data_IF_400299087976
#
_entry.id   IF_400299087976
#
_cell.length_a   1.000
_cell.length_b   1.000
_cell.length_c   1.000
_cell.angle_alpha   90.00
_cell.angle_beta   90.00
_cell.angle_gamma   90.00
#
_symmetry.space_group_name_H-M   'P 1'
#
loop_
_entity.id
_entity.type
_entity.pdbx_description
1 polymer ?
#
# COMPACT_ATOMS: atom_id res chain seq x y z
N UNK A 1 6.17 -0.01 23.40
CA UNK A 1 4.90 -0.42 22.45
C UNK A 1 5.25 0.39 21.40
N UNK A 2 5.19 2.02 21.54
CA UNK A 2 5.10 2.52 20.81
C UNK A 2 6.28 2.72 19.47
N UNK A 3 7.12 2.82 20.12
CA UNK A 3 8.28 2.32 18.81
C UNK A 3 7.73 1.45 17.85
N UNK A 4 7.46 -0.17 18.34
CA UNK A 4 7.65 -1.03 17.30
C UNK A 4 5.66 -1.03 16.73
N UNK A 5 4.94 -0.23 17.42
CA UNK A 5 3.69 0.26 16.42
C UNK A 5 4.05 1.32 15.38
N UNK A 6 5.13 2.16 15.51
CA UNK A 6 5.26 3.23 14.46
C UNK A 6 5.93 2.52 13.27
N UNK A 7 7.03 1.09 13.78
CA UNK A 7 7.69 0.25 12.58
C UNK A 7 6.61 0.42 11.67
N UNK A 8 5.64 -0.60 12.30
CA UNK A 8 4.98 -1.42 12.28
C UNK A 8 3.45 -0.40 11.08
N UNK A 9 3.28 0.62 11.73
CA UNK A 9 2.80 1.13 10.80
C UNK A 9 2.95 1.78 9.34
N UNK A 10 4.48 2.31 9.71
CA UNK A 10 5.17 2.85 8.57
C UNK A 10 5.57 1.56 7.52
N UNK A 11 5.65 0.49 7.89
CA UNK A 11 5.73 -0.57 6.97
C UNK A 11 4.47 -1.04 6.19
N UNK A 12 3.31 -0.90 6.77
CA UNK A 12 1.99 -1.03 6.43
C UNK A 12 1.56 -0.20 5.40
N UNK A 13 1.76 1.49 5.71
CA UNK A 13 2.09 2.56 4.62
C UNK A 13 3.00 2.20 3.68
N UNK A 14 3.93 1.79 3.82
CA UNK A 14 4.93 1.39 2.62
C UNK A 14 4.21 0.27 2.38
N UNK A 15 3.80 -0.64 2.16
CA UNK A 15 3.11 -1.92 1.64
C UNK A 15 1.86 -1.47 1.09
N UNK A 16 0.92 -0.57 1.29
CA UNK A 16 -0.24 0.11 0.78
C UNK A 16 0.56 1.12 -0.71
N UNK A 17 1.83 1.96 -0.50
CA UNK A 17 1.92 2.34 -1.76
C UNK A 17 2.81 1.37 -2.82
N UNK A 18 3.46 0.19 -2.03
CA UNK A 18 3.55 -0.53 -3.21
C UNK A 18 2.48 -1.83 -3.72
N UNK A 19 1.19 -1.44 -3.30
CA UNK A 19 0.40 -1.78 -3.66
C UNK A 19 -0.13 -0.92 -4.99
N UNK A 20 -0.02 0.40 -4.80
CA UNK A 20 -0.50 1.23 -6.02
C UNK A 20 0.31 1.00 -6.83
N UNK A 21 1.86 0.77 -6.45
CA UNK A 21 3.33 1.00 -7.80
C UNK A 21 3.12 -0.51 -8.02
N UNK A 22 2.67 -1.47 -7.96
CA UNK A 22 2.84 -2.54 -8.62
C UNK A 22 1.64 -2.87 -9.52
N UNK A 23 0.37 -2.22 -9.44
CA UNK A 23 -0.56 -2.20 -10.44
C UNK A 23 -0.03 -1.24 -11.11
N UNK A 24 0.37 0.38 -10.89
CA UNK A 24 0.92 1.11 -11.82
C UNK A 24 2.16 0.45 -12.92
N UNK A 25 2.80 -0.46 -12.58
CA UNK A 25 4.03 -0.61 -13.59
C UNK A 25 3.54 -1.87 -14.50
N UNK A 26 2.46 -2.60 -13.83
CA UNK A 26 1.40 -3.47 -14.43
C UNK A 26 1.32 -2.52 -16.12
N UNK A 27 0.75 -1.50 -15.60
CA UNK A 27 0.34 -0.46 -16.78
C UNK A 27 1.69 0.16 -17.09
N UNK A 28 2.71 -0.23 -17.05
CA UNK A 28 4.06 0.53 -18.01
C UNK A 28 4.27 2.25 -17.40
N UNK A 29 3.35 2.19 -16.37
CA UNK A 29 3.84 3.24 -15.46
C UNK A 29 5.15 3.70 -14.51
N UNK A 30 6.47 4.41 -15.30
CA UNK A 30 6.94 4.91 -14.34
C UNK A 30 6.85 4.68 -12.99
N UNK A 31 7.60 4.18 -12.04
CA UNK A 31 7.48 4.41 -10.80
C UNK A 31 8.85 5.14 -10.50
N UNK A 32 9.15 6.49 -9.94
CA UNK A 32 10.89 7.14 -9.49
C UNK A 32 10.82 6.83 -8.28
N UNK A 33 9.92 7.11 -7.19
CA UNK A 33 10.43 6.91 -5.79
C UNK A 33 8.98 7.04 -5.20
N UNK A 34 8.69 6.35 -3.92
CA UNK A 34 8.05 6.02 -2.86
C UNK A 34 8.49 7.22 -1.54
N UNK A 35 7.57 8.26 -1.33
CA UNK A 35 8.04 9.08 -0.09
C UNK A 35 6.88 8.65 1.00
N UNK A 36 7.11 8.61 2.10
CA UNK A 36 6.47 8.15 3.10
C UNK A 36 6.84 9.37 4.60
N UNK A 37 5.59 9.75 4.69
CA UNK A 37 5.38 10.84 5.45
C UNK A 37 4.70 10.19 6.75
N UNK A 38 4.51 10.85 8.20
CA UNK A 38 3.88 10.38 8.81
C UNK A 38 2.76 10.22 9.00
N UNK A 39 1.22 11.70 8.26
CA UNK A 39 0.73 10.99 7.61
C UNK A 39 0.13 10.34 6.43
N UNK A 40 1.34 9.25 5.75
CA UNK A 40 0.70 8.74 4.56
C UNK A 40 2.16 8.38 3.86
N UNK A 41 1.61 8.23 2.13
CA UNK A 41 2.75 7.83 1.52
C UNK A 41 2.15 8.31 0.04
N UNK A 42 3.11 8.90 -0.45
CA UNK A 42 2.94 8.99 -1.96
C UNK A 42 3.62 8.42 -3.06
N UNK A 43 3.31 7.36 -3.96
CA UNK A 43 4.48 6.72 -4.79
C UNK A 43 4.12 8.16 -6.12
N UNK A 44 5.68 8.68 -6.43
CA UNK A 44 5.71 9.35 -7.89
C UNK A 44 5.56 8.80 -8.84
N UNK A 45 4.31 9.01 -10.04
CA UNK A 45 4.55 8.27 -10.87
C UNK A 45 5.21 9.30 -11.99
N UNK A 46 5.54 8.88 -13.24
CA UNK A 46 6.32 9.64 -14.50
C UNK A 46 5.09 10.05 -15.54
N UNK A 47 3.84 9.58 -15.28
CA UNK A 47 2.80 9.65 -16.70
C UNK A 47 1.98 9.24 -16.11
N UNK A 48 0.68 9.86 -16.72
CA UNK A 48 -0.85 9.46 -16.22
C UNK A 48 -1.19 8.19 -16.71
N UNK A 49 -2.05 7.72 -15.83
CA UNK A 49 -2.50 6.57 -15.79
C UNK A 49 -3.57 6.60 -17.74
N UNK A 50 -3.39 5.69 -18.32
CA UNK A 50 -3.49 5.15 -19.84
C UNK A 50 -5.42 5.29 -20.08
N UNK A 51 -6.04 5.02 -18.86
CA UNK A 51 -7.51 4.56 -19.29
C UNK A 51 -7.93 5.37 -17.82
N UNK A 52 -9.47 5.70 -17.49
CA UNK A 52 -9.92 5.68 -16.20
C UNK A 52 -10.06 4.37 -15.48
N UNK A 53 -10.03 3.37 -16.73
CA UNK A 53 -9.89 2.40 -15.19
C UNK A 53 -9.06 1.34 -14.95
N UNK A 54 -7.81 2.01 -15.63
CA UNK A 54 -6.20 1.55 -14.98
C UNK A 54 -6.67 2.56 -13.83
N UNK A 55 -6.42 4.06 -14.05
CA UNK A 55 -6.69 5.00 -12.48
C UNK A 55 -7.46 4.42 -11.33
N UNK A 56 -8.26 3.54 -11.69
CA UNK A 56 -9.39 3.07 -10.67
C UNK A 56 -8.51 1.75 -9.68
N UNK A 57 -7.89 1.10 -10.80
CA UNK A 57 -7.37 -0.48 -10.71
C UNK A 57 -5.87 0.12 -9.57
N UNK A 58 -5.62 1.13 -10.16
CA UNK A 58 -4.01 1.47 -9.29
C UNK A 58 -4.71 2.18 -7.91
N UNK A 59 -5.63 3.12 -7.82
CA UNK A 59 -6.38 3.78 -6.88
C UNK A 59 -6.78 2.53 -6.17
N UNK A 60 -7.70 1.31 -6.55
CA UNK A 60 -8.23 0.54 -4.88
C UNK A 60 -7.02 -0.72 -5.01
N UNK A 61 -5.42 -0.49 -5.42
CA UNK A 61 -4.38 -1.72 -4.88
C UNK A 61 -4.30 -1.22 -3.73
N UNK A 62 -3.59 -0.32 -2.93
CA UNK A 62 -3.48 0.52 -2.17
C UNK A 62 -4.18 -0.45 -0.85
N UNK A 63 -5.51 -0.43 -1.26
CA UNK A 63 -6.43 -0.53 0.16
C UNK A 63 -6.82 -1.71 -0.02
N UNK A 64 -6.89 -2.65 -1.16
CA UNK A 64 -6.71 -4.03 -0.92
C UNK A 64 -5.81 -4.61 -0.10
N UNK A 65 -4.50 -3.87 -0.12
CA UNK A 65 -3.18 -4.40 0.32
C UNK A 65 -3.18 -4.13 1.89
N UNK A 66 -3.90 -3.18 2.10
CA UNK A 66 -4.26 -2.69 3.29
C UNK A 66 -5.34 -3.73 4.15
N UNK A 67 -6.33 -3.87 3.41
CA UNK A 67 -7.41 -4.61 4.07
C UNK A 67 -6.64 -5.97 4.20
N UNK A 68 -5.73 -6.42 3.05
CA UNK A 68 -5.29 -7.95 3.51
C UNK A 68 -4.66 -8.15 4.68
N UNK A 69 -3.57 -6.67 4.72
CA UNK A 69 -2.64 -7.05 6.16
C UNK A 69 -3.48 -6.97 7.51
N UNK A 70 -4.87 -6.18 7.21
CA UNK A 70 -5.49 -5.80 7.94
C UNK A 70 -6.18 -7.34 8.69
N UNK A 71 -7.03 -8.01 7.42
CA UNK A 71 -7.37 -9.45 7.39
C UNK A 71 -6.52 -10.82 8.25
N UNK A 72 -4.72 -10.55 7.91
CA UNK A 72 -4.05 -11.38 8.62
C UNK A 72 -3.48 -11.18 9.52
N UNK A 73 -3.75 -9.59 10.30
CA UNK A 73 -3.34 -9.78 11.30
C UNK A 73 -4.32 -10.09 12.30
N UNK A 74 -5.52 -9.71 11.80
CA UNK A 74 -6.94 -9.81 12.61
C UNK A 74 -7.30 -11.89 12.94
N UNK A 75 -6.29 -12.50 11.58
CA UNK A 75 -6.19 -13.98 12.05
C UNK A 75 -5.35 -14.11 12.86
N UNK A 76 -4.48 -13.68 12.36
CA UNK A 76 -3.12 -13.99 13.36
C UNK A 76 -3.35 -14.06 15.09
N UNK A 77 -4.34 -12.96 15.56
CA UNK A 77 -4.46 -12.67 16.85
C UNK A 77 -5.85 -13.70 17.31
N UNK A 78 -6.65 -14.15 16.16
CA UNK A 78 -7.33 -15.16 16.71
C UNK A 78 -7.03 -16.08 16.92
N UNK A 79 -5.54 -17.06 15.95
CA UNK A 79 -4.82 -17.90 16.24
C UNK A 79 -3.67 -17.94 17.22
N UNK A 80 -3.55 -16.94 17.76
CA UNK A 80 -2.74 -16.79 18.76
C UNK A 80 -3.73 -16.76 20.37
N UNK A 81 -4.82 -16.50 20.65
CA UNK A 81 -5.78 -16.47 21.50
C UNK A 81 -6.36 -17.86 21.43
N UNK A 82 -6.44 -18.57 20.59
CA UNK A 82 -6.80 -20.14 20.53
C UNK A 82 -6.09 -21.13 21.01
#
# INVERSE_FOLDING_TARGET
>A
MGAVAAVLLFLSVLLHELGHSYVALYYRIPIEQITLFIFGGVAHMRREAPSPKAEFLIAVAGPVVSFAIGGACFLLVILAES
#
